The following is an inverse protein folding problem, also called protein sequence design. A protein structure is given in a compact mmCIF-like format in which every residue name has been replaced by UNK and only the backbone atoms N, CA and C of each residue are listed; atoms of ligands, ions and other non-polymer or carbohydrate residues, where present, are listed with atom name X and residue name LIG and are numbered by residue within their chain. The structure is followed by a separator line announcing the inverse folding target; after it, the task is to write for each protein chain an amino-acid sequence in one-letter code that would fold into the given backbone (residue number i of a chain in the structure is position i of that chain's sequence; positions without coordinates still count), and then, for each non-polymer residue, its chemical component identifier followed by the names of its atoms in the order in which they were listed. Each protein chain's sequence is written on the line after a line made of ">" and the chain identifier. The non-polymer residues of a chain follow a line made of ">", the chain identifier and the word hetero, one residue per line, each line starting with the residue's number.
data_IF_858656867781
#
_entry.id   IF_858656867781
#
_cell.length_a   1.000
_cell.length_b   1.000
_cell.length_c   1.000
_cell.angle_alpha   90.00
_cell.angle_beta   90.00
_cell.angle_gamma   90.00
#
_symmetry.space_group_name_H-M   'P 1'
#
loop_
_entity.id
_entity.type
_entity.pdbx_description
1 polymer ?
#
# COMPACT_ATOMS: atom_id res chain seq x y z
N UNK A 1 -75.32 16.65 14.86
CA UNK A 1 -74.25 16.42 14.04
C UNK A 1 -72.93 16.50 14.37
N UNK A 2 -72.93 15.22 14.28
CA UNK A 2 -71.65 14.82 14.72
C UNK A 2 -70.30 14.39 13.51
N UNK A 3 -69.20 15.70 13.85
CA UNK A 3 -68.18 15.76 13.07
C UNK A 3 -67.11 15.13 13.29
N UNK A 4 -67.11 13.55 12.46
CA UNK A 4 -66.00 12.56 12.65
C UNK A 4 -64.59 13.33 12.15
N UNK A 5 -63.90 13.34 12.93
CA UNK A 5 -62.53 13.89 12.51
C UNK A 5 -61.99 12.67 12.30
N UNK A 6 -61.02 12.54 11.04
CA UNK A 6 -60.38 11.49 9.88
C UNK A 6 -59.08 11.77 10.62
N UNK A 7 -58.03 11.11 11.15
CA UNK A 7 -56.61 11.35 11.45
C UNK A 7 -55.94 11.01 10.03
N UNK A 8 -55.35 11.50 9.61
CA UNK A 8 -54.88 12.33 8.63
C UNK A 8 -53.11 11.41 9.01
N UNK A 9 -52.69 10.06 8.47
CA UNK A 9 -51.31 9.77 9.24
C UNK A 9 -50.42 10.39 8.25
N UNK A 10 -49.51 10.72 8.72
CA UNK A 10 -48.46 11.58 8.24
C UNK A 10 -47.45 10.60 8.38
N UNK A 11 -46.98 9.63 6.89
CA UNK A 11 -45.45 9.03 6.38
C UNK A 11 -44.93 9.82 6.09
N UNK A 12 -44.19 10.09 7.77
CA UNK A 12 -42.82 10.56 7.11
C UNK A 12 -41.89 9.87 6.86
N UNK A 13 -41.39 9.45 5.72
CA UNK A 13 -40.09 8.80 4.77
C UNK A 13 -39.17 9.22 5.23
N UNK A 14 -38.32 8.98 6.02
CA UNK A 14 -36.92 9.10 6.54
C UNK A 14 -36.23 8.39 5.42
N UNK A 15 -36.06 9.11 4.38
CA UNK A 15 -34.96 8.44 3.66
C UNK A 15 -33.44 8.51 3.80
N UNK A 16 -32.86 7.34 4.32
CA UNK A 16 -32.23 7.28 4.71
C UNK A 16 -30.74 7.46 3.81
N UNK A 17 -30.10 8.91 3.99
CA UNK A 17 -29.12 9.05 2.75
C UNK A 17 -27.96 8.18 3.46
N UNK A 18 -28.13 6.54 3.09
CA UNK A 18 -26.97 5.99 2.92
C UNK A 18 -25.55 7.04 2.20
N UNK A 19 -24.91 6.88 2.95
CA UNK A 19 -23.45 7.32 3.48
C UNK A 19 -22.90 6.15 2.05
N UNK A 20 -22.53 6.12 1.36
CA UNK A 20 -22.10 4.67 0.73
C UNK A 20 -21.00 3.95 1.80
N UNK A 21 -21.16 3.24 2.83
CA UNK A 21 -20.27 2.80 3.24
C UNK A 21 -18.87 2.20 2.38
N UNK A 22 -17.61 2.46 2.08
CA UNK A 22 -16.60 2.31 1.81
C UNK A 22 -16.35 0.46 1.32
N UNK A 23 -16.63 -0.23 0.54
CA UNK A 23 -16.27 -1.67 0.59
C UNK A 23 -15.20 -2.22 1.16
N UNK A 24 -15.03 -3.01 1.44
CA UNK A 24 -13.64 -4.31 1.56
C UNK A 24 -12.88 -4.14 0.02
N UNK A 25 -13.15 -4.20 -0.66
CA UNK A 25 -12.48 -3.96 -2.03
C UNK A 25 -11.58 -2.75 -2.21
N UNK A 26 -12.88 -1.56 -2.39
CA UNK A 26 -12.28 -0.26 -1.74
C UNK A 26 -11.26 0.11 -0.95
N UNK A 27 -11.27 -0.16 0.28
CA UNK A 27 -10.82 0.49 1.37
C UNK A 27 -9.12 -0.52 0.85
N UNK A 28 -9.48 -1.63 0.86
CA UNK A 28 -8.04 -2.30 -0.07
C UNK A 28 -7.13 -1.56 -1.09
N UNK A 29 -8.32 -1.30 -1.39
CA UNK A 29 -7.19 -0.83 -3.43
C UNK A 29 -6.64 0.82 -2.43
N UNK A 30 -7.80 1.51 -1.59
CA UNK A 30 -6.69 2.32 -0.87
C UNK A 30 -5.47 2.53 -0.27
N UNK A 31 -5.49 1.32 0.36
CA UNK A 31 -4.35 0.74 1.17
C UNK A 31 -2.98 0.64 0.04
N UNK A 32 -3.32 -0.11 -0.70
CA UNK A 32 -2.38 -0.13 -2.04
C UNK A 32 -2.09 1.15 -2.59
N UNK A 33 -3.08 1.55 -3.08
CA UNK A 33 -2.58 3.28 -3.21
C UNK A 33 -1.58 3.99 -2.47
N UNK A 34 -2.24 3.93 -1.27
CA UNK A 34 -1.26 5.01 -0.09
C UNK A 34 0.04 4.18 0.04
N UNK A 35 0.17 3.21 -0.05
CA UNK A 35 1.51 2.03 0.29
C UNK A 35 2.65 2.47 -1.24
N UNK A 36 1.61 2.63 -2.31
CA UNK A 36 2.74 3.11 -3.36
C UNK A 36 2.92 4.43 -3.36
N UNK A 37 1.98 5.48 -2.77
CA UNK A 37 2.13 6.78 -2.66
C UNK A 37 3.42 7.30 -1.83
N UNK A 38 3.35 6.49 -0.92
CA UNK A 38 4.16 6.73 0.25
C UNK A 38 5.47 6.38 0.00
N UNK A 39 6.07 5.54 -0.75
CA UNK A 39 6.81 5.06 -1.37
C UNK A 39 7.42 6.16 -2.24
N UNK A 40 6.81 6.35 -3.34
CA UNK A 40 7.27 7.53 -3.96
C UNK A 40 7.71 9.09 -3.42
N UNK A 41 7.15 9.20 -2.38
CA UNK A 41 7.05 10.47 -1.36
C UNK A 41 8.22 10.36 -0.18
N UNK A 42 8.97 8.95 -0.12
CA UNK A 42 9.56 8.65 0.58
C UNK A 42 9.43 8.71 2.01
N UNK A 43 7.89 8.37 2.28
CA UNK A 43 7.31 8.67 3.63
C UNK A 43 7.02 7.14 4.01
N UNK A 44 8.14 6.21 4.08
CA UNK A 44 8.27 4.94 4.76
C UNK A 44 7.33 4.71 6.43
N UNK A 45 7.94 5.81 7.02
CA UNK A 45 6.96 5.76 8.46
C UNK A 45 5.44 6.21 8.24
N UNK A 46 5.28 6.84 7.35
CA UNK A 46 3.78 6.54 6.94
C UNK A 46 2.80 5.54 6.76
N UNK A 47 3.50 4.88 5.50
CA UNK A 47 3.38 3.99 5.60
C UNK A 47 3.15 2.62 6.54
N UNK A 48 4.06 2.42 7.26
CA UNK A 48 3.92 1.80 8.82
C UNK A 48 2.51 2.24 9.69
N UNK A 49 2.04 3.02 9.35
CA UNK A 49 0.58 3.05 10.11
C UNK A 49 -0.28 2.34 9.32
N UNK A 50 -0.52 1.94 8.18
CA UNK A 50 -0.86 1.04 7.53
C UNK A 50 -0.94 -0.31 7.77
N UNK A 51 -0.18 -0.99 8.40
CA UNK A 51 0.46 -1.90 9.13
C UNK A 51 0.40 -2.55 10.48
N UNK A 52 0.55 -3.52 10.48
CA UNK A 52 0.40 -4.24 12.11
C UNK A 52 1.31 -4.00 12.62
N UNK A 53 1.90 -4.22 14.07
CA UNK A 53 3.06 -4.04 14.69
C UNK A 53 3.58 -5.33 14.55
N UNK A 54 3.25 -6.09 14.43
CA UNK A 54 3.08 -7.97 14.59
C UNK A 54 3.87 -8.01 13.16
N UNK A 55 3.50 -7.59 11.67
CA UNK A 55 3.91 -7.58 10.95
C UNK A 55 5.37 -8.01 9.77
N UNK A 56 4.73 -9.40 9.45
CA UNK A 56 5.96 -10.25 8.72
C UNK A 56 6.10 -9.81 7.81
N UNK A 57 7.98 -9.12 7.48
CA UNK A 57 8.06 -9.00 6.11
C UNK A 57 9.43 -9.85 5.59
N UNK A 58 9.03 -10.25 4.69
CA UNK A 58 10.23 -10.83 3.14
C UNK A 58 10.46 -9.79 2.32
N UNK A 59 11.48 -9.69 2.33
CA UNK A 59 12.61 -8.88 1.37
C UNK A 59 12.90 -9.56 0.00
N UNK A 60 13.41 -9.06 -1.03
CA UNK A 60 14.15 -9.61 -2.13
C UNK A 60 15.38 -10.15 -1.81
N UNK A 61 15.59 -10.94 -2.91
CA UNK A 61 17.63 -11.15 -3.07
C UNK A 61 18.05 -11.74 -1.45
N UNK A 62 17.05 -12.83 -0.90
CA UNK A 62 17.84 -12.82 0.73
C UNK A 62 18.01 -11.82 1.82
N UNK A 63 16.97 -10.57 1.50
CA UNK A 63 17.17 -10.11 2.72
C UNK A 63 16.54 -10.55 4.11
N UNK A 64 15.99 -11.55 3.66
CA UNK A 64 15.30 -12.25 5.08
C UNK A 64 14.10 -11.88 5.54
N UNK A 65 13.88 -12.22 6.54
CA UNK A 65 12.63 -12.20 7.27
C UNK A 65 12.66 -11.33 8.54
N UNK A 66 12.12 -10.08 8.55
CA UNK A 66 11.87 -9.40 9.67
C UNK A 66 10.59 -9.16 10.28
N UNK A 67 10.38 -9.49 11.54
CA UNK A 67 9.44 -9.58 11.90
C UNK A 67 9.02 -8.22 13.21
N UNK A 68 9.89 -7.54 13.27
CA UNK A 68 9.73 -6.62 14.06
C UNK A 68 9.35 -5.00 13.34
N UNK A 69 8.24 -4.82 12.50
CA UNK A 69 7.51 -3.89 11.77
C UNK A 69 8.37 -2.42 12.33
N UNK A 70 8.46 -1.99 13.12
CA UNK A 70 9.11 -0.30 13.49
C UNK A 70 10.70 -0.65 13.35
N UNK A 71 11.40 -1.81 13.66
CA UNK A 71 12.82 -1.51 13.31
C UNK A 71 13.04 -1.81 11.52
N UNK A 72 12.11 -2.93 10.86
CA UNK A 72 11.78 -2.68 9.08
C UNK A 72 11.35 -1.35 8.46
N UNK A 73 10.73 -0.77 9.16
CA UNK A 73 10.11 0.46 8.60
C UNK A 73 11.28 1.69 8.90
N UNK A 74 11.68 1.76 9.92
CA UNK A 74 12.83 2.58 10.46
C UNK A 74 14.21 2.34 9.62
N UNK A 75 14.22 0.86 8.83
CA UNK A 75 15.59 0.80 8.10
C UNK A 75 15.70 1.07 6.81
N UNK A 76 13.98 1.14 6.36
CA UNK A 76 13.51 1.06 5.08
C UNK A 76 13.94 2.72 4.65
N UNK A 77 13.12 3.47 5.96
CA UNK A 77 12.84 5.02 5.87
C UNK A 77 14.77 5.16 5.83
N UNK A 78 15.43 4.85 6.79
CA UNK A 78 16.95 4.97 6.74
C UNK A 78 18.21 5.07 5.08
N UNK A 79 17.34 4.26 4.32
CA UNK A 79 17.50 3.57 3.19
C UNK A 79 17.30 4.93 2.42
N UNK A 80 16.11 4.69 2.05
CA UNK A 80 15.36 6.18 1.55
C UNK A 80 16.17 7.20 1.55
N UNK A 81 16.41 7.62 2.53
CA UNK A 81 16.99 9.00 3.22
C UNK A 81 18.66 9.02 2.55
N UNK A 82 18.73 8.30 3.21
CA UNK A 82 20.68 8.13 2.17
C UNK A 82 20.33 8.47 0.69
N UNK A 83 19.47 7.67 0.04
CA UNK A 83 19.65 7.65 -1.49
C UNK A 83 19.57 9.17 -1.67
N UNK A 84 18.36 9.57 -1.10
CA UNK A 84 17.97 10.92 -1.54
C UNK A 84 18.65 12.31 -0.84
N UNK A 85 19.46 11.72 -0.30
CA UNK A 85 20.73 12.33 0.27
C UNK A 85 22.03 12.53 -0.63
N UNK A 86 21.80 11.48 -1.11
CA UNK A 86 23.09 11.07 -2.32
C UNK A 86 22.65 11.71 -3.56
N UNK A 87 21.64 11.74 -3.88
CA UNK A 87 20.98 12.43 -5.24
C UNK A 87 19.92 13.00 -4.60
N UNK A 88 20.18 14.22 -4.71
CA UNK A 88 19.63 15.39 -4.58
C UNK A 88 18.55 15.98 -5.47
N UNK A 89 16.94 15.44 -5.46
CA UNK A 89 16.08 15.88 -6.23
C UNK A 89 15.56 14.76 -7.26
N UNK A 90 16.11 13.72 -6.88
CA UNK A 90 15.59 12.02 -7.04
C UNK A 90 14.23 12.29 -6.98
N UNK A 91 13.49 11.96 -8.39
CA UNK A 91 12.01 11.31 -7.92
C UNK A 91 12.15 10.11 -8.36
N UNK A 92 10.67 9.47 -7.80
CA UNK A 92 10.75 8.05 -8.84
C UNK A 92 8.90 8.06 -8.49
N UNK A 93 8.70 7.06 -9.54
CA UNK A 93 7.25 6.79 -9.47
C UNK A 93 6.54 5.52 -9.79
N UNK A 94 5.82 4.49 -8.96
CA UNK A 94 5.59 3.35 -8.85
C UNK A 94 4.26 3.06 -9.40
N UNK A 95 4.36 2.74 -10.31
CA UNK A 95 3.39 2.34 -11.54
C UNK A 95 2.74 0.64 -10.55
N UNK A 96 1.34 0.48 -10.10
CA UNK A 96 1.11 -0.71 -9.56
C UNK A 96 0.00 -1.46 -11.15
N UNK A 97 0.22 -2.22 -11.36
CA UNK A 97 0.00 -3.48 -12.31
C UNK A 97 -0.67 -4.60 -12.05
N UNK A 98 -1.83 -5.03 -12.84
CA UNK A 98 -2.39 -6.74 -12.26
C UNK A 98 -2.55 -6.97 -11.05
N UNK A 99 -3.58 -5.95 -10.28
CA UNK A 99 -3.81 -6.13 -8.86
C UNK A 99 -5.08 -7.20 -8.87
N UNK A 100 -4.76 -7.87 -7.98
CA UNK A 100 -5.60 -9.32 -7.98
C UNK A 100 -5.63 -9.45 -6.14
N UNK A 101 -7.25 -9.09 -5.79
CA UNK A 101 -7.26 -8.97 -4.63
C UNK A 101 -8.50 -10.15 -3.88
N UNK A 102 -8.44 -11.02 -3.25
CA UNK A 102 -9.15 -12.45 -2.88
C UNK A 102 -9.32 -12.37 -1.31
N UNK A 103 -10.62 -12.44 -0.80
CA UNK A 103 -11.01 -12.44 0.47
C UNK A 103 -10.98 -14.24 1.40
N UNK A 104 -11.11 -14.13 2.32
CA UNK A 104 -11.08 -15.56 3.20
C UNK A 104 -11.67 -15.39 4.46
N UNK A 105 -11.60 -16.35 5.07
CA UNK A 105 -12.13 -16.27 6.79
C UNK A 105 -13.24 -15.46 6.95
N UNK A 106 -14.77 -15.42 5.98
CA UNK A 106 -15.63 -14.90 5.94
C UNK A 106 -15.71 -12.97 6.16
N UNK A 107 -14.59 -13.13 5.26
CA UNK A 107 -14.27 -11.63 4.55
C UNK A 107 -13.59 -10.72 5.55
N UNK A 108 -12.27 -11.61 6.13
CA UNK A 108 -11.60 -11.30 7.46
C UNK A 108 -10.43 -10.90 7.42
N UNK A 109 -9.88 -11.50 6.02
CA UNK A 109 -8.60 -11.71 5.45
C UNK A 109 -8.40 -11.28 4.18
N UNK A 110 -7.23 -10.55 3.47
CA UNK A 110 -7.72 -10.53 2.27
C UNK A 110 -6.25 -10.64 1.74
N UNK A 111 -5.45 -11.20 0.96
CA UNK A 111 -4.23 -11.21 0.04
C UNK A 111 -4.51 -10.70 -1.20
N UNK A 112 -3.83 -9.55 -1.29
CA UNK A 112 -3.60 -8.79 -2.33
C UNK A 112 -2.17 -8.86 -3.33
N UNK A 113 -2.14 -9.21 -4.36
CA UNK A 113 -1.40 -9.57 -5.07
C UNK A 113 -0.98 -8.49 -6.44
N UNK A 114 -0.02 -7.74 -6.89
CA UNK A 114 0.35 -6.83 -7.49
C UNK A 114 1.59 -6.33 -7.81
N UNK A 115 2.32 -6.17 -9.11
CA UNK A 115 3.71 -5.48 -10.02
C UNK A 115 3.65 -4.58 -9.49
N UNK A 116 4.94 -3.59 -9.14
CA UNK A 116 5.22 -2.35 -8.95
C UNK A 116 6.26 -2.14 -10.14
N UNK A 117 6.42 -1.61 -11.08
CA UNK A 117 6.45 -0.84 -11.76
C UNK A 117 7.27 0.39 -11.66
N UNK A 118 8.52 0.67 -11.40
CA UNK A 118 9.36 2.07 -11.20
C UNK A 118 10.01 2.96 -12.29
N UNK A 119 9.58 4.24 -11.92
CA UNK A 119 10.69 4.97 -12.88
C UNK A 119 11.19 6.09 -12.38
N UNK A 120 12.89 5.79 -12.67
CA UNK A 120 13.42 7.26 -11.45
C UNK A 120 13.58 8.04 -12.71
N UNK A 121 13.45 9.53 -12.06
CA UNK A 121 13.62 10.63 -12.61
C UNK A 121 15.13 11.09 -11.98
N UNK A 122 16.16 11.28 -12.33
CA UNK A 122 17.37 11.79 -12.21
C UNK A 122 17.84 12.91 -12.65
N UNK A 123 18.34 14.02 -11.70
CA UNK A 123 19.08 15.20 -12.04
C UNK A 123 19.88 15.34 -13.19
N UNK A 124 19.96 16.25 -14.04
CA UNK A 124 20.97 16.20 -15.20
C UNK A 124 21.99 16.17 -15.01
N UNK A 125 22.51 16.59 -13.80
CA UNK A 125 24.24 16.36 -13.00
C UNK A 125 24.43 15.23 -12.06
N UNK A 126 23.40 14.28 -12.18
CA UNK A 126 23.80 13.10 -11.90
C UNK A 126 25.13 12.34 -12.41
N UNK A 127 26.14 11.64 -11.85
CA UNK A 127 26.92 10.85 -12.08
C UNK A 127 26.24 9.83 -12.66
N UNK A 128 27.85 8.57 -13.63
CA UNK A 128 27.37 7.72 -14.37
C UNK A 128 27.19 7.18 -13.17
N UNK A 129 27.78 6.64 -11.99
CA UNK A 129 27.60 5.75 -10.69
C UNK A 129 26.41 5.48 -10.25
N UNK A 130 26.21 6.74 -9.74
CA UNK A 130 24.81 6.79 -9.53
C UNK A 130 23.49 6.25 -10.25
N UNK A 131 24.12 7.04 -11.51
CA UNK A 131 22.96 6.53 -12.46
C UNK A 131 22.96 4.52 -12.52
N UNK A 132 23.73 4.68 -12.83
CA UNK A 132 24.24 2.84 -12.91
C UNK A 132 23.29 2.37 -11.29
N UNK A 133 23.61 2.25 -10.40
CA UNK A 133 23.03 1.98 -9.59
C UNK A 133 21.76 1.70 -9.61
N UNK A 134 20.99 3.35 -9.84
CA UNK A 134 19.53 3.09 -9.94
C UNK A 134 19.07 1.91 -11.46
N UNK A 135 19.85 1.72 -12.23
CA UNK A 135 19.51 1.11 -13.62
C UNK A 135 19.59 -0.36 -13.15
N UNK A 136 20.48 -0.46 -11.77
CA UNK A 136 20.05 -1.95 -11.75
C UNK A 136 19.14 -2.49 -10.07
N UNK A 137 18.13 -1.48 -10.00
CA UNK A 137 16.98 -1.10 -8.66
C UNK A 137 16.44 -2.43 -10.04
N UNK A 138 15.63 -3.69 -9.39
CA UNK A 138 14.68 -4.04 -9.83
C UNK A 138 13.06 -3.82 -9.84
N UNK A 139 12.97 -3.84 -11.49
CA UNK A 139 11.71 -3.76 -12.04
C UNK A 139 11.48 -4.75 -12.67
N UNK A 140 10.17 -5.44 -13.11
CA UNK A 140 9.13 -5.00 -12.24
C UNK A 140 9.69 -6.08 -10.67
N UNK A 141 8.93 -4.90 -9.54
CA UNK A 141 8.73 -6.39 -8.41
C UNK A 141 7.36 -6.80 -8.08
N UNK A 142 7.29 -7.71 -7.83
CA UNK A 142 6.04 -8.63 -7.40
C UNK A 142 5.39 -8.49 -6.11
N UNK A 143 4.72 -8.19 -5.41
CA UNK A 143 4.39 -7.34 -4.40
C UNK A 143 3.12 -8.44 -3.97
N UNK A 144 3.19 -8.88 -2.54
CA UNK A 144 2.07 -9.85 -1.80
C UNK A 144 1.81 -9.28 -0.31
N UNK A 145 0.48 -8.81 -0.25
CA UNK A 145 0.58 -8.31 0.94
C UNK A 145 -1.14 -9.28 1.74
N UNK A 146 -0.87 -10.05 2.74
CA UNK A 146 -1.90 -10.43 3.62
C UNK A 146 -2.56 -9.12 4.42
N UNK A 147 -3.61 -8.72 4.59
CA UNK A 147 -4.25 -7.62 5.39
C UNK A 147 -5.46 -8.55 6.19
N UNK A 148 -5.21 -8.19 7.40
CA UNK A 148 -6.48 -8.94 8.15
C UNK A 148 -7.37 -7.33 8.91
N UNK A 149 -8.84 -7.69 9.11
CA UNK A 149 -9.82 -6.95 9.15
C UNK A 149 -9.90 -6.79 10.96
N UNK A 150 -9.42 -5.57 11.92
CA UNK A 150 -9.86 -5.54 13.14
C UNK A 150 -10.18 -4.89 13.42
N UNK A 151 -11.68 -4.99 14.63
CA UNK A 151 -12.82 -3.86 14.78
C UNK A 151 -12.60 -2.82 13.43
N UNK A 152 -13.53 -3.64 12.13
CA UNK A 152 -13.58 -2.95 11.24
C UNK A 152 -12.35 -1.93 10.23
N UNK A 153 -11.09 -1.79 10.61
CA UNK A 153 -10.07 -1.59 10.14
C UNK A 153 -8.86 -2.41 9.80
N UNK A 154 -8.37 -2.62 8.61
CA UNK A 154 -8.12 -3.36 7.51
C UNK A 154 -6.18 -2.90 7.89
N UNK A 155 -5.27 -3.89 7.97
CA UNK A 155 -3.85 -3.83 8.68
C UNK A 155 -3.22 -4.65 7.87
N UNK A 156 -2.18 -4.27 7.17
CA UNK A 156 -1.21 -5.43 6.36
C UNK A 156 -0.39 -5.82 7.31
N UNK A 157 -0.47 -7.40 7.68
CA UNK A 157 0.18 -8.07 8.51
C UNK A 157 1.07 -9.02 8.03
N UNK A 158 1.18 -8.78 6.42
CA UNK A 158 2.19 -10.08 5.91
C UNK A 158 2.62 -9.34 4.97
N UNK A 159 4.27 -8.99 3.94
CA UNK A 159 4.32 -8.27 2.68
C UNK A 159 5.24 -8.92 2.46
N UNK A 160 5.29 -9.80 1.16
CA UNK A 160 6.16 -10.43 0.81
C UNK A 160 6.43 -9.64 -1.01
N UNK A 161 8.32 -9.20 -0.67
CA UNK A 161 8.44 -8.49 -2.14
C UNK A 161 9.57 -9.28 -2.56
N UNK A 162 9.35 -9.50 -4.04
CA UNK A 162 10.05 -10.49 -4.72
C UNK A 162 10.30 -9.48 -6.10
N UNK A 163 11.75 -9.58 -6.89
CA UNK A 163 12.23 -9.14 -7.88
C UNK A 163 12.04 -10.17 -8.99
N UNK A 164 11.33 -10.19 -10.44
CA UNK A 164 11.10 -10.75 -10.89
C UNK A 164 12.39 -11.20 -12.39
N UNK A 165 12.92 -10.32 -12.11
CA UNK A 165 14.42 -10.20 -13.16
C UNK A 165 15.13 -10.63 -12.01
N UNK A 166 16.24 -11.63 -12.12
CA UNK A 166 17.57 -11.35 -11.59
C UNK A 166 18.53 -10.92 -12.63
N UNK A 167 18.74 -9.60 -12.52
CA UNK A 167 19.89 -8.88 -13.53
C UNK A 167 21.21 -9.38 -13.15
N UNK A 168 21.55 -10.71 -13.17
CA UNK A 168 22.73 -11.49 -13.59
C UNK A 168 23.36 -10.30 -14.00
N UNK A 169 24.50 -9.94 -13.16
CA UNK A 169 25.85 -9.16 -13.48
C UNK A 169 26.41 -9.67 -15.04
N UNK A 170 26.67 -9.44 -16.10
CA UNK A 170 27.51 -9.31 -17.23
C UNK A 170 28.49 -8.39 -16.70
#
# INVERSE_FOLDING_TARGET
>A
MILKLRPFLLFIILSTISFGNETDLDAINKIIDNYSKTEDEGKLLEQAKMMSKDRVWIGPNGAGRITDQSLNMNMQQSQVDAIMKSISGIKWFTDTRDRLIKFYGDGKVAVASFYWHRTFVLPPNTNSEKRNMMKKQPDPVAISLVLEKKKGVWKIVHTHTSSLVNKSGD
#
